data_IF_113572945442
#
_entry.id   IF_113572945442
#
_cell.length_a   1.000
_cell.length_b   1.000
_cell.length_c   1.000
_cell.angle_alpha   90.00
_cell.angle_beta   90.00
_cell.angle_gamma   90.00
#
_symmetry.space_group_name_H-M   'P 1'
#
loop_
_entity.id
_entity.type
_entity.pdbx_description
1 polymer ?
#
# COMPACT_ATOMS: atom_id res chain seq x y z
N UNK A 1 -2.35 24.06 30.62
CA UNK A 1 -1.30 24.12 29.57
C UNK A 1 -1.56 23.50 28.17
N UNK A 2 -2.68 23.92 27.25
CA UNK A 2 -2.71 23.28 25.62
C UNK A 2 -2.98 24.33 24.75
N UNK A 3 -2.30 25.24 24.63
CA UNK A 3 -2.48 26.41 23.56
C UNK A 3 -1.54 26.68 22.51
N UNK A 4 -0.73 25.51 22.52
CA UNK A 4 0.60 24.58 21.48
C UNK A 4 -0.09 24.56 20.05
N UNK A 5 -1.13 24.01 20.02
CA UNK A 5 -1.54 23.35 18.32
C UNK A 5 -2.96 23.91 18.01
N UNK A 6 -3.19 25.31 18.56
CA UNK A 6 -4.11 25.77 17.50
C UNK A 6 -3.24 26.84 16.61
N UNK A 7 -3.64 26.07 15.27
CA UNK A 7 -3.99 26.74 13.90
C UNK A 7 -4.74 27.53 14.25
N UNK A 8 -4.74 28.86 13.53
CA UNK A 8 -5.99 29.45 13.30
C UNK A 8 -6.67 28.78 12.48
N UNK A 9 -7.97 28.51 13.23
CA UNK A 9 -9.30 28.08 12.59
C UNK A 9 -10.01 28.77 11.12
N UNK A 10 -9.67 28.07 10.43
CA UNK A 10 -10.18 28.80 8.95
C UNK A 10 -11.92 28.97 9.20
N UNK A 11 -12.37 29.95 9.73
CA UNK A 11 -13.67 30.05 9.70
C UNK A 11 -14.36 29.40 8.71
N UNK A 12 -14.46 28.66 8.87
CA UNK A 12 -15.72 27.42 7.81
C UNK A 12 -17.64 28.20 8.05
N UNK A 13 -18.11 28.17 7.66
CA UNK A 13 -19.20 28.89 7.64
C UNK A 13 -20.14 28.23 8.62
N UNK A 14 -21.17 28.65 9.06
CA UNK A 14 -21.95 27.98 10.51
C UNK A 14 -22.43 26.38 9.86
N UNK A 15 -22.11 25.69 10.53
CA UNK A 15 -23.25 24.48 10.23
C UNK A 15 -24.58 25.25 10.31
N UNK A 16 -25.29 25.18 9.99
CA UNK A 16 -26.80 25.32 10.01
C UNK A 16 -27.01 23.71 10.89
N UNK A 17 -27.96 23.92 11.81
CA UNK A 17 -28.31 22.63 12.72
C UNK A 17 -28.61 21.56 11.40
N UNK A 18 -28.18 20.73 11.55
CA UNK A 18 -28.60 19.35 10.88
C UNK A 18 -29.39 18.54 11.52
N UNK A 19 -30.51 18.55 11.43
CA UNK A 19 -31.83 17.89 11.87
C UNK A 19 -31.18 16.20 11.55
N UNK A 20 -31.29 15.22 12.70
CA UNK A 20 -30.54 14.18 13.20
C UNK A 20 -31.32 12.80 12.05
N UNK A 21 -32.16 13.32 11.68
CA UNK A 21 -32.97 12.47 10.63
C UNK A 21 -32.50 12.22 9.06
N UNK A 22 -31.47 13.44 9.00
CA UNK A 22 -30.76 13.57 7.37
C UNK A 22 -29.27 12.48 7.44
N UNK A 23 -28.65 11.76 8.40
CA UNK A 23 -27.49 11.41 8.91
C UNK A 23 -27.19 9.91 7.97
N UNK A 24 -28.27 9.64 7.89
CA UNK A 24 -28.69 7.73 7.79
C UNK A 24 -28.17 7.48 6.22
N UNK A 25 -28.24 8.19 5.22
CA UNK A 25 -28.42 7.10 3.96
C UNK A 25 -26.57 7.39 3.57
N UNK A 26 -26.03 7.57 3.87
CA UNK A 26 -24.45 7.94 3.66
C UNK A 26 -22.84 7.52 4.24
N UNK A 27 -23.29 6.80 5.35
CA UNK A 27 -22.60 6.54 6.29
C UNK A 27 -22.18 4.75 6.16
N UNK A 28 -20.56 4.56 5.49
CA UNK A 28 -19.80 3.17 5.71
C UNK A 28 -20.37 2.96 7.57
N UNK A 29 -20.47 1.80 7.72
CA UNK A 29 -20.47 1.20 8.74
C UNK A 29 -19.14 0.37 9.04
N UNK A 30 -18.06 0.84 9.78
CA UNK A 30 -16.93 -0.53 10.07
C UNK A 30 -17.02 -1.33 10.13
N UNK A 31 -16.71 -2.61 9.64
CA UNK A 31 -16.54 -3.99 9.36
C UNK A 31 -15.59 -4.84 10.05
N UNK A 32 -15.43 -5.71 10.61
CA UNK A 32 -14.14 -6.54 11.58
C UNK A 32 -12.98 -7.09 10.48
N UNK A 33 -12.22 -7.38 10.51
CA UNK A 33 -11.27 -7.26 9.28
C UNK A 33 -11.78 -9.40 8.64
N UNK A 34 -11.97 -10.16 9.84
CA UNK A 34 -12.84 -11.29 9.45
C UNK A 34 -13.79 -11.22 8.02
N UNK A 35 -14.91 -10.14 8.65
CA UNK A 35 -15.62 -9.96 7.36
C UNK A 35 -15.11 -9.23 5.96
N UNK A 36 -14.12 -7.95 6.27
CA UNK A 36 -13.86 -7.84 5.28
C UNK A 36 -12.77 -8.31 4.16
N UNK A 37 -11.86 -9.35 4.98
CA UNK A 37 -11.27 -10.61 4.36
C UNK A 37 -12.05 -11.85 4.03
N UNK A 38 -13.23 -11.85 3.83
CA UNK A 38 -13.77 -13.24 3.92
C UNK A 38 -14.40 -13.36 2.13
N UNK A 39 -14.38 -12.34 1.50
CA UNK A 39 -14.82 -12.59 0.26
C UNK A 39 -13.61 -13.59 -0.48
N UNK A 40 -14.76 -14.26 -1.79
CA UNK A 40 -13.89 -15.35 -2.23
C UNK A 40 -12.16 -14.73 -3.03
N UNK A 41 -12.53 -13.63 -3.13
CA UNK A 41 -11.40 -13.20 -3.80
C UNK A 41 -9.95 -12.67 -3.35
N UNK A 42 -10.35 -12.20 -1.75
CA UNK A 42 -9.19 -12.21 -0.31
C UNK A 42 -9.25 -13.17 -0.36
N UNK A 43 -9.95 -14.56 0.14
CA UNK A 43 -9.87 -15.73 0.79
C UNK A 43 -8.40 -16.17 -0.57
N UNK A 44 -8.96 -16.33 -1.37
CA UNK A 44 -7.89 -16.53 -2.78
C UNK A 44 -6.77 -16.62 -2.64
N UNK A 45 -6.26 -15.11 -2.38
CA UNK A 45 -5.06 -13.98 -2.27
C UNK A 45 -4.67 -14.56 -0.89
N UNK A 46 -5.15 -14.35 -0.12
CA UNK A 46 -4.15 -15.32 1.47
C UNK A 46 -4.12 -16.16 0.85
N UNK A 47 -4.77 -17.52 0.84
CA UNK A 47 -4.35 -18.64 0.37
C UNK A 47 -3.14 -18.94 -0.49
N UNK A 48 -2.57 -17.92 -1.57
CA UNK A 48 -1.36 -17.89 -2.14
C UNK A 48 -0.78 -17.17 -1.52
N UNK A 49 -0.88 -16.15 -0.69
CA UNK A 49 0.25 -15.79 0.51
C UNK A 49 0.59 -16.89 0.76
N UNK A 50 -0.25 -17.28 2.11
CA UNK A 50 0.45 -18.69 2.67
C UNK A 50 1.06 -19.74 2.19
N UNK A 51 0.55 -20.27 0.61
CA UNK A 51 1.47 -20.91 -0.24
C UNK A 51 2.84 -20.39 -0.47
N UNK A 52 3.38 -19.30 -0.45
CA UNK A 52 4.55 -18.80 -0.77
C UNK A 52 5.18 -18.79 0.11
N UNK A 53 5.04 -18.65 1.47
CA UNK A 53 5.33 -18.54 3.02
C UNK A 53 6.29 -19.64 2.99
N UNK A 54 5.38 -21.33 2.80
CA UNK A 54 5.92 -22.42 3.39
C UNK A 54 5.89 -22.54 4.93
N UNK A 55 4.82 -21.60 5.37
CA UNK A 55 5.09 -21.81 7.20
C UNK A 55 4.01 -22.44 7.53
N UNK A 56 4.21 -23.28 8.67
CA UNK A 56 2.90 -23.51 9.55
C UNK A 56 2.12 -22.57 9.23
N UNK A 57 1.19 -23.23 9.57
CA UNK A 57 -0.52 -22.38 9.79
C UNK A 57 0.03 -21.57 10.98
N UNK A 58 0.55 -21.84 12.18
CA UNK A 58 0.25 -21.01 13.06
C UNK A 58 1.06 -19.99 12.98
N UNK A 59 2.40 -20.32 12.32
CA UNK A 59 3.57 -19.19 12.24
C UNK A 59 2.91 -18.29 11.39
N UNK A 60 2.29 -18.68 10.15
CA UNK A 60 1.74 -17.93 9.29
C UNK A 60 0.49 -17.10 10.19
N UNK A 61 -0.14 -17.63 10.70
CA UNK A 61 -0.99 -16.37 11.90
C UNK A 61 -0.49 -15.39 12.47
N UNK A 62 0.40 -15.98 12.61
CA UNK A 62 1.60 -14.73 13.58
C UNK A 62 1.94 -14.09 12.80
N UNK A 63 2.81 -13.76 12.33
CA UNK A 63 3.43 -13.81 10.97
C UNK A 63 2.98 -12.74 9.98
N UNK A 64 1.65 -12.99 9.20
CA UNK A 64 0.83 -12.44 8.17
C UNK A 64 -0.23 -12.46 8.11
N UNK A 65 -1.38 -12.93 8.55
CA UNK A 65 -2.35 -13.08 9.23
C UNK A 65 -2.90 -12.10 9.69
N UNK A 66 -2.00 -11.67 11.13
CA UNK A 66 -2.49 -10.75 11.90
C UNK A 66 -2.10 -9.85 11.54
N UNK A 67 -0.83 -9.10 10.82
CA UNK A 67 -0.77 -8.09 10.18
C UNK A 67 -1.50 -7.43 9.26
N UNK A 68 -2.21 -8.54 8.16
CA UNK A 68 -3.18 -8.26 7.11
C UNK A 68 -4.53 -8.39 8.00
N UNK A 69 -5.12 -8.09 9.31
CA UNK A 69 -5.92 -8.35 9.59
C UNK A 69 -6.16 -6.53 10.36
N UNK A 70 -5.04 -6.15 11.02
CA UNK A 70 -4.67 -5.33 11.17
C UNK A 70 -4.53 -4.26 10.67
N UNK A 71 -4.48 -4.37 9.21
CA UNK A 71 -4.17 -3.69 7.70
C UNK A 71 -6.01 -3.42 7.13
N UNK A 72 -6.70 -4.65 7.40
CA UNK A 72 -7.70 -4.58 6.63
C UNK A 72 -8.48 -3.79 7.68
N UNK A 73 -8.48 -3.74 9.08
CA UNK A 73 -9.40 -2.40 9.79
C UNK A 73 -8.78 -1.45 9.77
N UNK A 74 -7.73 -1.07 9.55
CA UNK A 74 -7.39 -0.02 9.26
C UNK A 74 -7.75 0.80 8.12
N UNK A 75 -7.75 0.27 7.00
CA UNK A 75 -8.15 0.51 5.63
C UNK A 75 -9.64 0.32 5.77
N UNK A 76 -10.46 -0.66 6.22
CA UNK A 76 -11.31 -0.56 5.83
C UNK A 76 -12.31 -0.68 4.40
N UNK A 77 -13.19 0.22 4.27
CA UNK A 77 -13.71 -0.16 2.63
C UNK A 77 -12.93 1.10 2.15
N UNK A 78 -12.09 1.48 2.09
CA UNK A 78 -11.16 2.88 1.30
C UNK A 78 -10.74 2.62 0.01
N UNK A 79 -10.75 3.27 -1.23
CA UNK A 79 -10.21 3.12 -2.40
C UNK A 79 -9.09 3.30 -2.19
N UNK A 80 -8.28 2.59 -3.14
CA UNK A 80 -6.70 2.71 -2.88
C UNK A 80 -6.30 3.65 -4.22
N UNK A 81 -7.77 4.44 -5.39
CA UNK A 81 -7.14 5.28 -6.12
C UNK A 81 -8.56 6.04 -6.15
N UNK A 82 -8.76 7.58 -7.02
CA UNK A 82 -10.40 8.05 -7.55
C UNK A 82 -10.61 7.77 -8.88
N UNK A 83 -9.80 7.21 -9.38
CA UNK A 83 -9.80 6.96 -10.86
C UNK A 83 -9.20 5.58 -11.58
N UNK A 84 -8.40 4.55 -10.67
CA UNK A 84 -7.60 3.78 -11.54
C UNK A 84 -8.77 2.48 -11.20
N UNK A 85 -7.88 1.37 -11.38
CA UNK A 85 -8.42 -0.07 -11.13
C UNK A 85 -9.20 -0.30 -9.97
N UNK A 86 -8.26 0.58 -8.75
CA UNK A 86 -8.94 0.02 -7.25
C UNK A 86 -9.65 1.57 -6.80
N UNK A 87 -10.60 2.15 -7.70
CA UNK A 87 -11.66 3.08 -7.39
C UNK A 87 -12.77 2.24 -6.78
N UNK A 88 -12.90 1.84 -6.11
CA UNK A 88 -14.13 1.24 -5.95
C UNK A 88 -14.02 1.06 -4.10
N UNK A 89 -14.83 0.75 -3.43
CA UNK A 89 -15.20 0.54 -2.43
C UNK A 89 -13.94 -0.90 -1.61
N UNK A 90 -13.29 -0.72 -1.05
CA UNK A 90 -12.41 -1.90 -0.15
C UNK A 90 -11.21 -2.20 -0.84
N UNK A 91 -11.28 -1.39 -2.34
CA UNK A 91 -9.74 -1.19 -3.32
C UNK A 91 -8.66 -1.36 -2.69
N UNK A 92 -8.58 -0.47 -1.22
CA UNK A 92 -7.22 -0.41 -0.83
C UNK A 92 -7.15 -1.69 -0.27
N UNK A 93 -7.69 -2.45 0.49
CA UNK A 93 -7.23 -3.74 0.89
C UNK A 93 -7.21 -4.91 -0.04
N UNK A 94 -7.79 -4.78 -1.60
CA UNK A 94 -7.70 -5.53 -2.34
C UNK A 94 -6.37 -5.96 -3.02
N UNK A 95 -5.69 -3.98 -3.49
CA UNK A 95 -4.90 -3.80 -3.70
C UNK A 95 -3.39 -3.98 -2.84
N UNK A 96 -3.40 -3.58 -1.47
CA UNK A 96 -2.77 -4.51 -0.60
C UNK A 96 -2.36 -5.79 -0.59
N UNK A 97 -3.39 -6.38 -0.53
CA UNK A 97 -3.24 -8.04 -0.48
C UNK A 97 -2.86 -8.57 -2.12
N UNK A 98 -3.28 -8.13 -3.01
CA UNK A 98 -2.40 -8.38 -4.49
C UNK A 98 -0.74 -8.06 -4.36
N UNK A 99 -0.33 -6.59 -4.22
CA UNK A 99 0.92 -6.35 -4.29
C UNK A 99 1.69 -7.27 -2.87
N UNK A 100 1.27 -7.44 -2.18
CA UNK A 100 1.54 -8.70 -0.76
C UNK A 100 2.37 -10.31 -2.35
N UNK A 101 1.33 -10.62 -2.31
CA UNK A 101 0.98 -11.61 -3.09
C UNK A 101 1.87 -11.62 -4.27
N UNK A 102 2.09 -10.49 -5.37
CA UNK A 102 2.91 -10.54 -6.24
C UNK A 102 4.51 -10.78 -5.46
N UNK A 103 4.69 -10.01 -4.80
CA UNK A 103 6.08 -9.54 -4.25
C UNK A 103 6.68 -11.11 -3.50
N UNK A 104 5.93 -11.42 -2.80
CA UNK A 104 6.15 -12.99 -2.46
C UNK A 104 6.37 -13.74 -3.68
N UNK A 105 5.47 -13.76 -4.56
CA UNK A 105 5.78 -14.79 -6.03
C UNK A 105 7.51 -14.45 -6.53
N UNK A 106 7.57 -12.50 -6.70
CA UNK A 106 9.16 -12.58 -7.32
C UNK A 106 10.22 -12.68 -6.43
N UNK A 107 9.96 -12.68 -4.70
CA UNK A 107 11.12 -13.21 -3.51
C UNK A 107 11.19 -14.58 -4.08
N UNK A 108 10.50 -15.66 -5.00
CA UNK A 108 10.96 -16.85 -4.61
C UNK A 108 11.77 -17.23 -5.74
N UNK A 109 12.31 -16.19 -6.51
CA UNK A 109 13.22 -16.12 -7.57
C UNK A 109 14.37 -15.44 -6.99
N UNK A 110 14.71 -15.01 -5.82
CA UNK A 110 16.00 -14.23 -5.60
C UNK A 110 16.26 -15.57 -4.54
N UNK A 111 17.77 -15.01 -4.19
CA UNK A 111 18.47 -15.64 -2.93
C UNK A 111 18.61 -14.17 -2.38
N UNK A 112 18.35 -14.34 -1.01
CA UNK A 112 17.97 -13.13 -0.33
C UNK A 112 19.05 -13.77 1.15
N UNK A 113 19.83 -12.51 1.44
CA UNK A 113 20.39 -11.53 1.06
C UNK A 113 21.33 -11.83 -0.20
N UNK A 114 21.40 -10.83 -1.20
CA UNK A 114 22.05 -10.46 -1.97
C UNK A 114 23.77 -10.75 -2.17
N UNK A 115 24.27 -11.86 -2.44
CA UNK A 115 25.93 -11.81 -2.11
C UNK A 115 26.06 -12.00 -0.94
N UNK A 116 25.31 -12.44 0.00
CA UNK A 116 25.51 -13.32 1.02
C UNK A 116 25.89 -14.89 0.99
N UNK A 117 26.61 -15.59 1.67
CA UNK A 117 26.84 -17.11 2.08
C UNK A 117 26.02 -17.84 1.74
N UNK A 118 25.30 -19.28 1.09
CA UNK A 118 24.29 -20.09 1.73
C UNK A 118 23.85 -20.03 2.71
N UNK A 119 24.62 -20.10 3.20
CA UNK A 119 24.18 -20.10 4.86
C UNK A 119 23.45 -18.98 5.41
N UNK A 120 24.06 -18.34 5.44
CA UNK A 120 23.69 -16.29 5.68
C UNK A 120 22.40 -16.51 5.21
N UNK A 121 21.83 -16.78 3.78
CA UNK A 121 20.60 -16.73 2.64
C UNK A 121 19.72 -17.53 3.69
N UNK A 122 19.83 -18.57 3.96
CA UNK A 122 18.90 -19.87 4.94
C UNK A 122 18.86 -18.96 6.22
N UNK A 123 19.93 -18.78 6.79
CA UNK A 123 19.60 -18.62 8.07
C UNK A 123 18.65 -17.21 8.44
N UNK A 124 18.39 -16.59 7.49
CA UNK A 124 17.62 -14.89 6.96
C UNK A 124 16.36 -15.10 6.51
N UNK A 125 16.44 -16.29 5.73
CA UNK A 125 15.46 -16.63 4.39
C UNK A 125 13.89 -16.00 5.26
N UNK A 126 13.43 -15.84 6.12
CA UNK A 126 12.04 -16.11 6.55
C UNK A 126 12.04 -14.73 7.21
N UNK A 127 13.05 -13.77 7.84
CA UNK A 127 12.89 -12.02 7.80
C UNK A 127 13.23 -11.79 6.44
N UNK A 128 13.76 -12.12 5.24
CA UNK A 128 13.56 -11.10 4.16
C UNK A 128 12.61 -11.94 3.39
N UNK A 129 11.52 -12.60 3.55
CA UNK A 129 10.24 -13.23 3.08
C UNK A 129 9.25 -12.17 3.42
N UNK A 130 9.17 -12.21 5.40
CA UNK A 130 8.55 -11.33 6.00
C UNK A 130 8.53 -9.70 5.22
N UNK A 131 9.84 -9.39 5.53
CA UNK A 131 10.33 -8.11 5.43
C UNK A 131 9.55 -7.60 3.60
N UNK A 132 9.91 -8.36 3.06
CA UNK A 132 9.19 -8.24 1.38
C UNK A 132 7.70 -8.12 1.81
N UNK A 133 6.57 -8.91 2.31
CA UNK A 133 5.35 -8.76 2.24
C UNK A 133 5.07 -7.77 3.37
N UNK A 134 5.80 -7.35 4.50
CA UNK A 134 5.73 -5.85 5.15
C UNK A 134 5.92 -4.99 4.22
N UNK A 135 6.33 -4.28 3.62
CA UNK A 135 6.88 -3.63 2.67
C UNK A 135 6.14 -3.69 1.45
N UNK A 136 5.30 -4.38 1.23
CA UNK A 136 4.69 -4.47 -0.22
C UNK A 136 3.04 -4.12 0.68
N UNK A 137 3.01 -4.58 1.80
CA UNK A 137 1.55 -4.37 2.27
C UNK A 137 1.76 -3.06 2.67
N UNK A 138 2.45 -2.47 3.12
CA UNK A 138 2.31 -0.84 3.81
C UNK A 138 3.25 0.31 2.70
N UNK A 139 3.21 -0.53 1.49
CA UNK A 139 3.94 0.72 0.55
C UNK A 139 3.22 2.14 0.55
N UNK A 140 1.91 1.68 0.27
CA UNK A 140 0.54 2.67 0.26
C UNK A 140 -0.26 3.20 1.16
N UNK A 141 -0.09 2.73 2.59
CA UNK A 141 -1.08 2.77 3.80
C UNK A 141 -1.03 4.25 4.28
N UNK A 142 0.22 4.98 3.92
CA UNK A 142 0.10 6.56 3.88
C UNK A 142 -0.94 7.32 3.29
N UNK A 143 -1.66 6.57 2.00
CA UNK A 143 -2.48 7.32 1.38
C UNK A 143 -3.76 7.74 1.98
N UNK A 144 -4.01 6.69 3.44
CA UNK A 144 -5.44 6.99 4.01
C UNK A 144 -5.36 8.21 5.00
N UNK A 145 -3.52 8.35 5.53
CA UNK A 145 -3.74 9.84 5.96
C UNK A 145 -3.61 11.13 5.48
N UNK A 146 -3.64 11.01 3.74
CA UNK A 146 -2.82 12.60 3.73
C UNK A 146 -3.82 12.51 1.92
N UNK A 147 -4.48 11.24 1.38
CA UNK A 147 -5.28 11.12 0.60
C UNK A 147 -6.61 11.20 0.73
N UNK A 148 -7.12 10.94 1.47
CA UNK A 148 -8.56 10.95 2.41
C UNK A 148 -8.82 12.14 3.32
N UNK A 149 -10.22 12.53 3.25
CA UNK A 149 -10.72 13.42 4.60
C UNK A 149 -11.80 12.31 4.94
N UNK A 150 -11.69 11.54 6.10
CA UNK A 150 -12.78 10.83 6.71
C UNK A 150 -13.28 11.36 8.05
N UNK A 151 -14.57 11.28 7.76
CA UNK A 151 -15.84 11.81 8.96
C UNK A 151 -16.72 10.85 9.51
N UNK A 152 -15.95 10.10 11.29
CA UNK A 152 -17.02 10.23 11.97
C UNK A 152 -18.15 10.71 11.89
N UNK A 153 -19.20 9.38 12.16
CA UNK A 153 -20.83 9.76 12.56
C UNK A 153 -20.69 10.81 14.04
N UNK A 154 -21.04 11.99 13.93
CA UNK A 154 -20.76 13.34 14.62
C UNK A 154 -20.41 14.14 14.31
N UNK A 155 -19.44 13.95 13.07
CA UNK A 155 -18.67 15.48 12.01
C UNK A 155 -17.03 15.54 12.43
N UNK A 156 -16.91 14.87 13.79
CA UNK A 156 -15.56 14.91 13.92
C UNK A 156 -14.30 14.16 12.58
N UNK A 157 -13.34 14.97 12.68
CA UNK A 157 -12.46 14.53 11.19
C UNK A 157 -11.15 13.15 11.68
N UNK A 158 -11.51 12.05 11.50
CA UNK A 158 -10.68 10.39 11.85
C UNK A 158 -9.20 10.83 10.92
N UNK A 159 -8.62 10.59 11.83
CA UNK A 159 -7.23 10.36 11.92
C UNK A 159 -6.59 8.69 12.00
N UNK A 160 -5.90 7.97 11.31
CA UNK A 160 -5.86 6.58 11.02
C UNK A 160 -4.56 6.47 12.46
N UNK A 161 -3.74 7.29 12.95
CA UNK A 161 -2.85 7.29 13.51
C UNK A 161 -3.73 7.07 15.24
N UNK A 162 -4.93 7.62 15.32
CA UNK A 162 -5.63 7.34 16.09
C UNK A 162 -6.14 5.60 16.64
N UNK A 163 -5.84 5.14 15.75
CA UNK A 163 -6.57 3.61 15.42
C UNK A 163 -7.92 3.16 14.39
N UNK A 164 -7.86 2.02 14.15
CA UNK A 164 -8.94 1.79 13.47
C UNK A 164 -10.30 2.46 13.38
N UNK A 165 -11.28 2.71 12.24
CA UNK A 165 -12.49 2.98 12.55
C UNK A 165 -13.28 2.19 13.63
N UNK A 166 -13.81 3.08 14.29
CA UNK A 166 -15.24 2.68 15.92
C UNK A 166 -16.43 2.56 15.10
N UNK A 167 -16.97 3.50 14.63
CA UNK A 167 -18.32 4.67 14.44
C UNK A 167 -18.36 4.92 12.65
N UNK A 168 -19.71 4.45 12.48
CA UNK A 168 -20.01 5.01 11.71
C UNK A 168 -19.53 6.06 10.21
N UNK A 169 -18.75 6.28 9.18
CA UNK A 169 -18.07 7.34 8.82
C UNK A 169 -18.40 7.24 7.28
N UNK A 170 -18.10 8.70 6.71
CA UNK A 170 -18.29 8.49 5.54
C UNK A 170 -16.44 9.21 4.97
N UNK A 171 -16.00 9.31 3.91
CA UNK A 171 -14.64 9.88 3.23
C UNK A 171 -15.34 10.41 1.94
N UNK A 172 -13.90 11.11 2.10
CA UNK A 172 -14.29 11.89 0.48
C UNK A 172 -12.26 11.40 -0.52
N UNK A 173 -11.89 11.97 -1.22
CA UNK A 173 -10.36 12.08 -1.40
C UNK A 173 -10.15 13.37 -1.68
N UNK A 174 -9.17 14.22 -1.01
CA UNK A 174 -8.67 15.32 -1.00
C UNK A 174 -8.17 16.10 -2.56
N UNK A 175 -8.70 17.27 -2.44
CA UNK A 175 -8.18 18.06 -3.05
C UNK A 175 -6.90 18.30 -3.54
N UNK A 176 -5.75 18.57 -4.53
CA UNK A 176 -4.76 18.84 -4.55
C UNK A 176 -3.24 17.87 -4.17
N UNK A 177 -3.80 16.68 -4.22
CA UNK A 177 -3.02 15.41 -3.60
C UNK A 177 -1.04 15.59 -3.65
N UNK A 178 -0.44 15.37 -3.44
CA UNK A 178 1.31 15.55 -3.50
C UNK A 178 1.49 14.15 -3.93
N UNK A 179 1.55 13.41 -4.59
CA UNK A 179 2.14 11.87 -5.18
C UNK A 179 2.75 11.64 -4.10
N UNK A 180 3.98 12.29 -4.16
CA UNK A 180 4.84 11.71 -3.19
C UNK A 180 4.74 11.28 -1.62
N UNK A 181 3.77 12.01 -1.04
CA UNK A 181 3.36 12.29 0.42
C UNK A 181 3.08 11.45 1.11
N UNK A 182 2.47 10.34 0.22
CA UNK A 182 1.68 9.08 0.97
C UNK A 182 2.72 8.45 1.09
N UNK A 183 3.83 8.28 0.52
CA UNK A 183 4.80 7.32 0.67
C UNK A 183 5.90 7.89 2.19
N UNK A 184 5.78 9.82 2.43
CA UNK A 184 6.05 9.85 4.06
C UNK A 184 5.47 9.47 4.99
N UNK A 185 4.16 9.50 4.31
CA UNK A 185 2.78 9.68 5.73
C UNK A 185 2.70 7.75 5.91
N UNK A 186 3.59 7.21 5.24
CA UNK A 186 3.58 5.83 5.27
C UNK A 186 4.14 6.05 6.85
N UNK A 187 5.19 6.51 7.53
CA UNK A 187 5.79 6.63 8.71
C UNK A 187 5.16 6.79 10.03
N UNK A 188 4.03 7.17 9.70
CA UNK A 188 2.29 7.92 10.69
C UNK A 188 1.71 6.52 11.31
N UNK A 189 1.85 5.20 10.27
CA UNK A 189 1.13 4.07 10.34
C UNK A 189 1.39 2.32 9.90
N UNK A 190 2.76 2.30 10.41
CA UNK A 190 3.40 1.00 10.51
C UNK A 190 3.94 -0.07 11.23
N UNK A 191 3.67 1.05 12.31
CA UNK A 191 3.37 0.45 14.32
C UNK A 191 1.70 0.13 14.49
N UNK A 192 1.32 0.32 13.81
CA UNK A 192 -0.34 -0.28 14.18
C UNK A 192 -0.90 -0.98 13.30
N UNK A 193 0.16 -1.35 12.24
CA UNK A 193 0.11 -3.32 11.49
C UNK A 193 1.49 -3.84 11.98
N UNK A 194 2.42 -3.61 12.47
CA UNK A 194 3.73 -4.34 12.51
C UNK A 194 4.04 -4.07 14.45
N UNK A 195 3.50 -5.26 14.92
CA UNK A 195 3.90 -4.87 16.56
C UNK A 195 5.39 -4.77 16.76
N UNK A 196 5.82 -4.31 18.18
CA UNK A 196 7.25 -4.19 18.74
C UNK A 196 7.99 -5.53 18.74
N UNK A 197 7.51 -6.36 18.49
CA UNK A 197 7.82 -7.90 18.32
C UNK A 197 8.91 -8.65 16.67
N UNK A 198 7.75 -7.89 15.93
CA UNK A 198 7.82 -8.33 14.63
C UNK A 198 9.10 -6.94 14.21
N UNK A 199 9.25 -5.85 15.04
CA UNK A 199 9.85 -4.97 14.40
C UNK A 199 11.23 -5.24 15.38
N UNK A 200 11.25 -5.42 16.38
CA UNK A 200 12.51 -5.53 16.86
C UNK A 200 13.25 -7.15 16.43
N UNK A 201 12.36 -7.80 15.96
CA UNK A 201 12.81 -8.89 15.30
C UNK A 201 13.52 -8.54 13.86
N UNK A 202 12.78 -7.88 13.13
CA UNK A 202 13.79 -7.36 11.93
C UNK A 202 15.09 -6.48 11.42
N UNK A 203 14.83 -5.64 13.06
CA UNK A 203 15.92 -5.06 13.41
C UNK A 203 17.65 -5.59 13.88
N UNK A 204 17.26 -6.92 14.14
CA UNK A 204 18.17 -7.87 13.93
C UNK A 204 18.75 -8.00 13.00
N UNK A 205 18.36 -7.85 11.75
CA UNK A 205 19.58 -8.14 10.49
C UNK A 205 19.63 -6.57 9.79
N UNK A 206 20.77 -6.00 10.06
CA UNK A 206 21.10 -4.60 9.49
C UNK A 206 20.67 -4.31 7.95
N UNK A 207 20.90 -5.10 7.10
CA UNK A 207 21.09 -4.56 5.63
C UNK A 207 19.71 -5.06 5.38
N UNK A 208 18.51 -5.80 6.05
CA UNK A 208 17.31 -5.19 5.62
C UNK A 208 16.66 -4.79 6.36
N UNK A 209 16.59 -4.37 7.68
CA UNK A 209 16.07 -3.19 8.36
C UNK A 209 16.19 -1.78 7.62
N UNK A 210 17.42 -1.69 7.06
CA UNK A 210 17.52 -0.34 6.33
C UNK A 210 16.75 0.02 4.93
N UNK A 211 16.98 -1.07 4.15
CA UNK A 211 15.74 -1.14 2.68
C UNK A 211 14.52 -1.07 3.47
N UNK A 212 13.93 -1.70 4.33
CA UNK A 212 12.41 -1.97 4.87
C UNK A 212 12.65 -0.27 5.38
N UNK A 213 13.13 0.53 5.85
CA UNK A 213 12.59 1.99 6.37
C UNK A 213 12.92 2.69 5.44
N UNK A 214 13.83 2.44 4.17
CA UNK A 214 13.50 3.28 3.04
C UNK A 214 12.43 3.13 2.10
N UNK A 215 11.86 1.64 2.38
CA UNK A 215 10.19 1.82 1.16
C UNK A 215 9.31 2.31 2.42
N UNK A 216 9.57 2.42 3.35
CA UNK A 216 8.66 2.86 3.99
C UNK A 216 8.25 4.03 4.31
N UNK A 217 9.59 4.89 3.83
CA UNK A 217 9.55 6.57 3.55
C UNK A 217 9.38 7.04 2.46
N UNK A 218 9.34 6.07 1.23
CA UNK A 218 9.14 6.47 0.11
C UNK A 218 10.10 6.51 -0.34
N UNK A 219 11.79 6.09 -0.35
CA UNK A 219 12.51 6.11 -0.99
C UNK A 219 13.01 4.99 -1.58
N UNK A 220 12.58 5.23 -1.96
CA UNK A 220 13.04 3.34 -3.03
C UNK A 220 14.14 3.01 -3.77
N UNK A 221 14.62 4.05 -4.31
CA UNK A 221 16.08 4.48 -5.02
C UNK A 221 17.10 3.99 -4.09
N UNK A 222 16.30 3.49 -2.41
CA UNK A 222 17.89 3.40 -1.39
C UNK A 222 17.43 2.19 -0.97
N UNK A 223 16.76 1.45 -1.03
CA UNK A 223 16.00 0.44 -0.48
C UNK A 223 16.83 -1.09 -1.62
N UNK A 224 17.40 -0.59 -2.25
CA UNK A 224 17.85 -1.97 -3.04
C UNK A 224 16.87 -2.62 -3.22
N UNK A 225 17.25 -4.33 -3.69
CA UNK A 225 15.93 -5.54 -3.87
C UNK A 225 15.05 -5.28 -3.32
N UNK A 226 14.75 -4.63 -1.86
CA UNK A 226 13.31 -4.84 -1.56
C UNK A 226 12.66 -4.05 -1.83
N UNK A 227 13.43 -2.42 -2.66
CA UNK A 227 12.55 -1.67 -2.73
C UNK A 227 12.16 -1.99 -4.40
N UNK A 228 13.33 -2.59 -5.22
CA UNK A 228 12.78 -3.06 -6.27
C UNK A 228 11.62 -4.50 -6.72
N UNK A 229 11.45 -5.40 -5.29
CA UNK A 229 10.53 -6.60 -5.58
C UNK A 229 9.48 -6.09 -5.63
N UNK A 230 8.84 -4.53 -4.15
CA UNK A 230 7.79 -3.88 -3.98
C UNK A 230 7.22 -3.38 -5.46
N UNK A 231 8.48 -2.21 -6.44
CA UNK A 231 8.07 -1.43 -7.88
C UNK A 231 7.84 -2.93 -8.66
N UNK A 232 8.36 -3.77 -8.42
CA UNK A 232 7.57 -4.63 -9.63
C UNK A 232 6.44 -5.14 -9.65
N UNK A 233 5.93 -5.45 -8.40
CA UNK A 233 4.86 -6.40 -7.32
C UNK A 233 4.06 -5.51 -8.12
N UNK A 234 4.28 -3.89 -7.28
CA UNK A 234 2.91 -2.93 -7.96
C UNK A 234 2.25 -3.17 -9.21
N UNK A 235 3.63 -2.94 -10.34
CA UNK A 235 3.73 -2.83 -11.87
C UNK A 235 2.42 -4.08 -12.29
N UNK A 236 2.89 -5.11 -11.55
CA UNK A 236 2.78 -6.41 -11.52
C UNK A 236 1.31 -6.92 -11.82
N UNK A 237 1.04 -6.05 -10.85
CA UNK A 237 -1.07 -6.02 -9.91
C UNK A 237 -1.54 -4.97 -11.16
N UNK A 238 -1.24 -3.86 -11.40
CA UNK A 238 -1.90 -3.55 -12.74
C UNK A 238 -1.59 -4.03 -14.03
N UNK A 239 -0.99 -4.25 -14.09
CA UNK A 239 -0.72 -5.51 -15.68
C UNK A 239 -1.98 -6.34 -15.28
N UNK A 240 -2.23 -7.24 -14.25
CA UNK A 240 -2.86 -8.58 -14.38
C UNK A 240 -4.51 -7.90 -14.59
N UNK A 241 -4.40 -6.86 -13.69
CA UNK A 241 -5.78 -6.14 -13.95
C UNK A 241 -6.39 -5.53 -14.94
N UNK A 242 -5.31 -5.10 -15.79
CA UNK A 242 -5.62 -4.43 -16.97
C UNK A 242 -5.79 -5.66 -18.17
N UNK A 243 -5.86 -7.05 -17.83
CA UNK A 243 -5.62 -8.47 -18.79
C UNK A 243 -4.23 -8.19 -19.37
N UNK A 244 -3.35 -7.91 -19.12
CA UNK A 244 -2.00 -7.83 -19.72
C UNK A 244 -1.37 -9.18 -18.54
N UNK A 245 -0.44 -9.76 -19.75
CA UNK A 245 0.52 -10.34 -19.06
C UNK A 245 1.28 -10.13 -17.76
N UNK A 246 1.28 -10.55 -16.57
CA UNK A 246 2.27 -9.68 -15.69
C UNK A 246 3.65 -10.56 -15.74
N UNK A 247 4.31 -11.85 -16.27
CA UNK A 247 5.31 -12.19 -16.53
C UNK A 247 6.00 -11.52 -17.81
N UNK A 248 5.13 -10.91 -18.62
CA UNK A 248 5.82 -9.95 -19.60
C UNK A 248 6.33 -8.60 -19.30
N UNK A 249 5.47 -8.12 -17.98
CA UNK A 249 5.67 -6.55 -17.71
C UNK A 249 7.19 -7.18 -16.65
N UNK A 250 7.24 -8.37 -15.37
CA UNK A 250 8.49 -8.39 -14.92
C UNK A 250 9.31 -8.73 -16.16
N UNK A 251 9.40 -8.92 -16.92
CA UNK A 251 10.30 -9.18 -17.87
C UNK A 251 11.00 -7.93 -18.44
N UNK A 252 10.40 -7.05 -18.66
CA UNK A 252 10.16 -5.78 -19.52
C UNK A 252 11.37 -4.78 -19.06
N UNK A 253 12.35 -4.27 -19.92
CA UNK A 253 13.47 -3.80 -19.25
C UNK A 253 12.97 -1.83 -18.57
N UNK A 254 13.76 -2.02 -17.93
CA UNK A 254 13.22 -0.88 -16.75
C UNK A 254 12.95 0.94 -18.11
N UNK A 255 13.61 0.80 -18.75
CA UNK A 255 13.27 1.64 -20.02
C UNK A 255 12.35 1.89 -20.97
N UNK A 256 11.57 0.65 -20.98
CA UNK A 256 10.95 0.63 -21.95
C UNK A 256 9.77 1.25 -22.20
N UNK A 257 9.04 2.28 -21.07
CA UNK A 257 8.14 2.90 -20.83
C UNK A 257 8.83 4.54 -21.75
N UNK A 258 10.03 5.07 -21.50
CA UNK A 258 11.23 5.90 -21.97
C UNK A 258 11.43 5.50 -23.46
N UNK A 259 11.49 4.06 -23.90
CA UNK A 259 11.56 4.04 -25.32
C UNK A 259 10.55 4.68 -26.24
N UNK A 260 9.25 3.73 -25.82
CA UNK A 260 8.04 4.02 -26.39
C UNK A 260 7.32 5.58 -26.41
N UNK A 261 7.82 6.03 -24.93
CA UNK A 261 7.36 7.57 -25.10
C UNK A 261 8.63 8.24 -25.98
N UNK A 262 10.02 8.01 -26.18
CA UNK A 262 10.78 8.66 -26.82
C UNK A 262 10.35 8.18 -28.79
N UNK A 263 9.95 6.93 -28.69
CA UNK A 263 9.47 6.27 -29.80
C UNK A 263 7.91 7.18 -30.14
N UNK A 264 7.26 7.31 -29.45
CA UNK A 264 6.33 8.08 -30.28
C UNK A 264 6.23 9.72 -29.72
N UNK A 265 6.98 10.29 -29.05
CA UNK A 265 7.29 11.66 -29.66
C UNK A 265 7.82 11.70 -30.88
N UNK A 266 9.05 11.34 -31.36
CA UNK A 266 9.66 10.83 -32.15
C UNK A 266 8.58 10.42 -33.62
N UNK A 267 7.64 9.65 -33.88
CA UNK A 267 6.78 9.35 -34.27
C UNK A 267 6.02 10.91 -34.57
N UNK A 268 5.13 11.24 -33.51
CA UNK A 268 4.13 12.85 -33.71
C UNK A 268 5.30 13.90 -34.66
N UNK A 269 6.16 13.54 -34.19
CA UNK A 269 7.60 14.55 -34.68
C UNK A 269 7.87 14.80 -36.39
N UNK A 270 7.72 13.26 -36.89
CA UNK A 270 7.93 13.05 -38.37
C UNK A 270 6.77 12.77 -38.93
N UNK A 271 5.53 12.57 -38.08
CA UNK A 271 4.45 11.93 -39.27
C UNK A 271 3.30 12.78 -38.73
N UNK A 272 3.38 13.83 -37.68
CA UNK A 272 2.27 15.22 -37.23
C UNK A 272 2.89 16.01 -38.22
N UNK A 273 3.76 16.39 -37.85
CA UNK A 273 4.17 17.96 -38.05
C UNK A 273 5.49 18.30 -39.17
N UNK A 274 5.49 17.54 -40.09
CA UNK A 274 5.96 17.89 -41.56
C UNK A 274 7.21 18.44 -41.01
N UNK A 275 8.11 18.74 -40.75
CA UNK A 275 9.00 19.69 -40.56
C UNK A 275 9.72 18.84 -42.15
N UNK A 276 9.13 19.56 -43.58
CA UNK A 276 10.20 19.59 -44.62
C UNK A 276 10.94 20.80 -44.29
N UNK A 277 12.70 20.43 -44.62
CA UNK A 277 13.77 21.29 -44.70
C UNK A 277 13.32 22.18 -45.24
N UNK A 278 13.85 23.26 -44.50
CA UNK A 278 14.57 24.23 -45.47
C UNK A 278 15.96 24.07 -44.64
#
# INVERSE_FOLDING_TARGET
MLRLFQRKAAVLPPVAAVTETALSKGLLQPKPAAELLATPRRQKLLEHIWQRTSLSRKQFHTLYRVPLERYADLVQQFPASESHHHAYLGGMLDHGLEIVAFALKLRQSHLLPAGASPEDQAAQAEAWTAAVAYAALLHDIGKIAVDLHVELQGGRIWHPWHGPLNQPYRFRHREGREYRLHGAATGLLYTQILDSAALDWLSGYPALWSQLLYVLSGQYEHADMLGELVVQADRASVAQELGGDPAKVMAAPKHALQRKLLEGLRYLVTSTFNLTHF
#
